data_IF_400601961130
#
_entry.id   IF_400601961130
#
_cell.length_a   1.000
_cell.length_b   1.000
_cell.length_c   1.000
_cell.angle_alpha   90.00
_cell.angle_beta   90.00
_cell.angle_gamma   90.00
#
_symmetry.space_group_name_H-M   'P 1'
#
loop_
_entity.id
_entity.type
_entity.pdbx_description
1 polymer ?
#
# COMPACT_ATOMS: atom_id res chain seq x y z
N UNK A 1 13.16 12.26 1.51
CA UNK A 1 13.60 11.32 -0.10
C UNK A 1 12.49 11.42 -0.88
N UNK A 2 13.14 11.85 -2.27
CA UNK A 2 12.08 12.09 -3.49
C UNK A 2 12.80 11.09 -4.53
N UNK A 3 11.87 10.14 -5.20
CA UNK A 3 11.79 9.63 -6.11
C UNK A 3 11.67 10.27 -7.57
N UNK A 4 12.84 10.65 -8.09
CA UNK A 4 12.65 11.49 -9.23
C UNK A 4 12.50 10.88 -10.35
N UNK A 5 12.92 10.00 -11.04
CA UNK A 5 12.64 8.56 -12.35
C UNK A 5 12.86 7.19 -12.06
N UNK A 6 12.01 7.06 -13.16
CA UNK A 6 11.90 5.45 -12.97
C UNK A 6 12.23 4.43 -14.15
N UNK A 7 13.03 3.97 -14.59
CA UNK A 7 13.18 3.31 -16.14
C UNK A 7 12.97 1.88 -15.64
N UNK A 8 12.07 0.88 -16.60
CA UNK A 8 11.36 -0.13 -16.64
C UNK A 8 11.45 -0.16 -17.91
N UNK A 9 11.80 -1.92 -17.70
CA UNK A 9 12.74 -2.75 -19.04
C UNK A 9 12.26 -4.23 -18.63
N UNK A 10 10.83 -4.99 -19.57
CA UNK A 10 10.05 -6.35 -19.69
C UNK A 10 9.47 -6.58 -18.19
N UNK A 11 8.81 -5.60 -18.29
CA UNK A 11 8.02 -5.76 -16.48
C UNK A 11 6.57 -5.62 -16.62
N UNK A 12 5.91 -6.70 -16.62
CA UNK A 12 4.29 -6.38 -16.36
C UNK A 12 4.11 -5.72 -17.77
N UNK A 13 3.27 -4.16 -17.65
CA UNK A 13 2.81 -3.72 -18.75
C UNK A 13 3.85 -2.88 -19.61
N UNK A 14 5.04 -2.34 -19.37
CA UNK A 14 6.15 -1.87 -19.37
C UNK A 14 7.09 -2.68 -20.55
N UNK A 15 7.19 -2.20 -21.72
CA UNK A 15 8.28 -2.81 -21.99
C UNK A 15 10.03 -2.36 -22.19
N UNK A 16 9.81 -0.72 -22.71
CA UNK A 16 10.95 0.00 -22.16
C UNK A 16 10.66 1.45 -21.87
N UNK A 17 10.41 1.74 -20.89
CA UNK A 17 9.48 3.37 -20.79
C UNK A 17 10.58 3.54 -19.31
N UNK A 18 10.43 4.84 -19.37
CA UNK A 18 10.95 6.29 -18.37
C UNK A 18 10.18 6.99 -18.27
N UNK A 19 9.98 6.90 -16.84
CA UNK A 19 8.98 7.63 -16.68
C UNK A 19 9.79 9.05 -15.64
N UNK A 20 9.75 9.78 -15.87
CA UNK A 20 10.11 11.10 -14.89
C UNK A 20 9.20 11.87 -13.96
N UNK A 21 9.23 12.14 -12.39
CA UNK A 21 8.82 12.72 -11.78
C UNK A 21 9.09 14.24 -11.41
N UNK A 22 7.89 14.62 -11.18
CA UNK A 22 8.05 16.18 -10.89
C UNK A 22 8.37 16.26 -9.52
N UNK A 23 9.05 17.16 -8.73
CA UNK A 23 9.48 17.31 -7.41
C UNK A 23 8.53 17.47 -6.48
N UNK A 24 7.28 17.83 -6.92
CA UNK A 24 5.99 18.05 -5.75
C UNK A 24 4.74 17.06 -6.15
N UNK A 25 4.28 17.46 -6.98
CA UNK A 25 2.85 17.00 -7.30
C UNK A 25 2.84 15.90 -8.83
N UNK A 26 2.60 14.50 -8.57
CA UNK A 26 2.69 13.89 -10.25
C UNK A 26 1.55 13.46 -9.80
N UNK A 27 0.25 13.72 -11.13
CA UNK A 27 -0.33 12.95 -11.17
C UNK A 27 -0.52 12.15 -12.83
N UNK A 28 -0.96 11.09 -12.03
CA UNK A 28 -0.78 10.09 -13.42
C UNK A 28 -2.45 9.66 -13.80
N UNK A 29 -2.73 10.13 -14.67
CA UNK A 29 -4.03 9.54 -15.73
C UNK A 29 -3.34 8.78 -16.99
N UNK A 30 -4.63 8.46 -17.58
CA UNK A 30 -4.93 7.25 -18.18
C UNK A 30 -5.95 6.31 -18.59
N UNK A 31 -5.98 5.57 -19.42
CA UNK A 31 -7.28 4.86 -19.92
C UNK A 31 -7.29 3.08 -18.55
N UNK A 32 -8.52 2.64 -18.35
CA UNK A 32 -7.98 1.60 -17.68
C UNK A 32 -6.85 0.54 -18.16
N UNK A 33 -6.92 -0.02 -16.96
CA UNK A 33 -5.85 -1.64 -17.70
C UNK A 33 -4.76 -0.71 -18.38
N UNK A 34 -4.37 0.90 -18.32
CA UNK A 34 -3.00 1.21 -18.76
C UNK A 34 -1.93 1.07 -18.16
N UNK A 35 -1.51 0.41 -17.48
CA UNK A 35 -0.82 0.25 -16.30
C UNK A 35 -0.22 1.21 -15.32
N UNK A 36 -1.31 2.01 -14.94
CA UNK A 36 -1.43 3.26 -13.72
C UNK A 36 -0.86 2.45 -12.19
N UNK A 37 -1.46 1.04 -12.13
CA UNK A 37 -1.76 0.70 -10.92
C UNK A 37 -0.44 -0.54 -11.05
N UNK A 38 0.23 -0.97 -12.28
CA UNK A 38 1.34 -1.85 -12.78
C UNK A 38 2.37 -0.82 -11.59
N UNK A 39 2.47 0.50 -11.93
CA UNK A 39 3.58 1.28 -12.42
C UNK A 39 4.00 1.09 -10.26
N UNK A 40 2.51 2.10 -9.88
CA UNK A 40 2.50 1.80 -8.31
C UNK A 40 3.02 0.82 -7.71
N UNK A 41 2.25 -0.50 -8.20
CA UNK A 41 2.65 -1.71 -7.50
C UNK A 41 4.37 -1.63 -7.43
N UNK A 42 4.95 -1.78 -8.89
CA UNK A 42 6.65 -2.11 -8.72
C UNK A 42 7.20 -0.57 -7.72
N UNK A 43 6.86 0.71 -8.03
CA UNK A 43 7.87 1.09 -6.97
C UNK A 43 7.40 0.96 -5.61
N UNK A 44 6.26 0.53 -4.91
CA UNK A 44 6.09 0.05 -3.88
C UNK A 44 7.00 -1.06 -3.65
N UNK A 45 6.66 -2.22 -4.38
CA UNK A 45 7.28 -3.41 -3.78
C UNK A 45 8.83 -3.28 -4.08
N UNK A 46 9.96 -2.33 -5.31
CA UNK A 46 11.16 -1.68 -4.57
C UNK A 46 11.16 -1.47 -4.08
N UNK A 47 10.53 -0.14 -2.86
CA UNK A 47 10.79 0.47 -1.75
C UNK A 47 10.63 -0.53 -0.77
N UNK A 48 9.79 -1.96 -0.36
CA UNK A 48 9.69 -2.33 0.47
C UNK A 48 10.70 -3.35 0.14
N UNK A 49 11.17 -4.07 -0.76
CA UNK A 49 12.05 -5.55 -1.53
C UNK A 49 13.14 -4.90 -0.73
N UNK A 50 13.54 -3.98 -1.83
CA UNK A 50 15.22 -3.55 -1.96
C UNK A 50 15.27 -2.55 -0.78
N UNK A 51 14.85 -1.39 -0.41
CA UNK A 51 14.83 0.17 -0.21
C UNK A 51 14.83 0.04 0.98
N UNK A 52 13.81 0.04 1.79
CA UNK A 52 13.68 -0.19 3.57
C UNK A 52 12.71 -1.49 3.96
N UNK A 53 13.47 -2.47 3.78
CA UNK A 53 13.92 -3.95 4.33
C UNK A 53 12.56 -3.80 5.69
N UNK A 54 12.06 -4.98 5.51
CA UNK A 54 11.43 -5.34 6.89
C UNK A 54 12.26 -6.07 7.81
N UNK A 55 12.34 -5.84 9.13
CA UNK A 55 13.01 -6.80 10.10
C UNK A 55 12.01 -7.20 10.77
N UNK A 56 12.52 -8.20 11.49
CA UNK A 56 12.02 -8.38 12.86
C UNK A 56 13.20 -8.18 14.21
N UNK A 57 13.11 -8.53 15.27
CA UNK A 57 14.03 -8.29 16.29
C UNK A 57 13.26 -9.29 17.76
N UNK A 58 13.51 -10.52 17.41
CA UNK A 58 12.69 -11.71 18.26
C UNK A 58 13.77 -11.69 18.87
N UNK A 59 12.87 -12.23 20.58
CA UNK A 59 13.51 -12.76 21.83
C UNK A 59 13.90 -14.19 21.59
N UNK A 60 15.47 -14.56 21.72
CA UNK A 60 16.32 -16.18 21.71
C UNK A 60 15.40 -16.07 23.12
N UNK A 61 14.99 -17.00 23.17
CA UNK A 61 14.56 -17.59 24.56
C UNK A 61 15.47 -18.81 24.50
N UNK A 62 16.81 -18.72 25.28
CA UNK A 62 17.28 -20.05 25.86
C UNK A 62 17.05 -20.42 26.86
N UNK A 63 17.97 -21.89 26.68
CA UNK A 63 17.46 -22.68 28.02
C UNK A 63 18.12 -22.53 29.17
N UNK A 64 19.26 -20.94 29.17
CA UNK A 64 19.86 -20.57 30.33
C UNK A 64 18.96 -19.18 30.48
N UNK A 65 17.85 -19.27 31.72
CA UNK A 65 17.44 -18.12 32.50
C UNK A 65 18.27 -17.16 33.29
N UNK A 66 19.73 -16.81 32.43
CA UNK A 66 20.60 -16.07 32.66
C UNK A 66 20.81 -14.58 32.36
N UNK A 67 19.43 -13.12 33.35
CA UNK A 67 19.59 -12.11 33.25
C UNK A 67 19.82 -10.91 32.28
N UNK A 68 20.39 -11.64 31.07
CA UNK A 68 20.39 -10.78 29.70
C UNK A 68 19.19 -11.41 28.67
N UNK A 69 18.48 -10.29 28.52
CA UNK A 69 17.47 -10.67 27.28
C UNK A 69 18.05 -10.39 26.12
N UNK A 70 18.59 -11.70 25.06
CA UNK A 70 18.69 -11.68 23.75
C UNK A 70 17.93 -11.79 22.71
N UNK A 71 18.73 -11.36 21.71
CA UNK A 71 17.65 -10.87 20.41
C UNK A 71 18.27 -11.50 19.24
N UNK A 72 17.07 -11.68 18.36
CA UNK A 72 18.12 -12.16 17.02
C UNK A 72 17.22 -11.15 15.76
N UNK A 73 18.17 -11.14 14.86
CA UNK A 73 17.42 -10.41 13.78
C UNK A 73 17.43 -10.80 12.29
N UNK A 74 15.77 -10.79 12.15
CA UNK A 74 15.64 -11.40 10.90
C UNK A 74 15.35 -10.82 9.88
N UNK A 75 15.44 -10.61 8.51
CA UNK A 75 14.80 -10.19 7.39
C UNK A 75 13.55 -10.60 7.37
N UNK A 76 12.38 -10.11 8.05
CA UNK A 76 11.20 -10.90 7.76
C UNK A 76 10.95 -10.56 6.09
N UNK A 77 10.98 -11.96 5.31
CA UNK A 77 10.38 -11.64 4.14
C UNK A 77 8.78 -11.26 3.83
N UNK A 78 8.64 -10.55 3.10
CA UNK A 78 7.49 -9.96 2.75
C UNK A 78 6.60 -10.81 2.79
N UNK A 79 5.54 -11.36 2.88
CA UNK A 79 4.48 -12.54 3.04
C UNK A 79 3.93 -12.45 1.25
N UNK A 80 5.02 -12.54 0.60
CA UNK A 80 4.86 -13.04 -0.34
C UNK A 80 5.12 -14.78 -0.79
N UNK A 81 3.72 -15.18 -0.94
CA UNK A 81 4.00 -16.81 -1.08
C UNK A 81 4.63 -17.02 -2.66
N UNK A 82 4.30 -17.72 -3.02
CA UNK A 82 4.03 -18.00 -4.42
C UNK A 82 3.78 -16.73 -5.32
N UNK A 83 3.30 -15.54 -4.61
CA UNK A 83 2.87 -14.09 -5.69
C UNK A 83 4.18 -13.40 -5.35
N UNK A 84 5.46 -13.78 -5.14
CA UNK A 84 6.50 -12.46 -5.52
C UNK A 84 6.69 -12.12 -6.76
N UNK A 85 6.43 -13.37 -8.00
CA UNK A 85 6.17 -13.42 -9.37
C UNK A 85 5.13 -12.85 -10.13
N UNK A 86 4.11 -11.90 -9.35
CA UNK A 86 3.01 -10.83 -10.05
C UNK A 86 3.53 -9.79 -10.53
N UNK A 87 4.46 -9.46 -9.00
CA UNK A 87 4.83 -7.79 -9.30
C UNK A 87 5.49 -7.11 -10.07
N UNK A 88 6.64 -7.91 -10.03
CA UNK A 88 7.73 -8.04 -11.43
C UNK A 88 7.79 -8.94 -12.54
N UNK A 89 6.63 -9.57 -12.76
CA UNK A 89 6.34 -10.16 -13.90
C UNK A 89 6.83 -10.10 -14.88
N UNK A 90 7.29 -10.55 -16.07
CA UNK A 90 8.01 -10.18 -17.55
C UNK A 90 6.90 -9.84 -18.35
N UNK A 91 7.64 -9.04 -19.16
CA UNK A 91 6.30 -8.44 -19.71
C UNK A 91 5.62 -9.85 -20.74
N UNK A 92 4.33 -9.44 -20.85
CA UNK A 92 3.84 -11.06 -21.55
C UNK A 92 4.16 -11.40 -23.01
N UNK A 93 5.00 -10.59 -24.15
CA UNK A 93 5.04 -10.81 -25.18
C UNK A 93 6.70 -11.07 -25.22
N UNK A 94 7.52 -10.68 -24.31
CA UNK A 94 9.09 -10.88 -23.91
C UNK A 94 9.65 -11.76 -22.57
N UNK A 95 8.80 -13.09 -22.44
CA UNK A 95 9.09 -13.59 -21.32
C UNK A 95 11.01 -14.36 -21.36
N UNK A 96 11.41 -14.03 -22.47
CA UNK A 96 12.81 -14.95 -22.52
C UNK A 96 13.85 -13.69 -22.28
N UNK A 97 13.27 -12.56 -22.68
CA UNK A 97 14.35 -11.09 -22.53
C UNK A 97 14.42 -11.24 -21.04
N UNK A 98 15.53 -10.16 -20.87
CA UNK A 98 15.91 -9.93 -19.33
C UNK A 98 14.95 -8.76 -19.11
N UNK A 99 14.95 -8.81 -17.70
CA UNK A 99 14.03 -7.70 -16.81
C UNK A 99 15.00 -6.52 -15.88
N UNK A 100 14.61 -5.39 -15.98
CA UNK A 100 15.72 -4.87 -15.07
C UNK A 100 14.52 -2.94 -14.83
N UNK A 101 15.32 -2.59 -13.68
CA UNK A 101 14.72 -1.38 -13.24
C UNK A 101 15.80 -0.65 -12.75
N UNK A 102 15.52 0.72 -13.58
CA UNK A 102 17.06 2.10 -12.90
C UNK A 102 15.36 3.17 -11.60
N UNK A 103 15.90 3.08 -10.59
CA UNK A 103 15.11 3.85 -9.71
C UNK A 103 15.95 5.05 -9.22
N UNK A 104 15.52 5.96 -9.82
CA UNK A 104 16.43 7.53 -8.97
C UNK A 104 15.85 8.36 -8.43
N UNK A 105 16.93 8.02 -7.04
CA UNK A 105 16.46 8.78 -5.90
C UNK A 105 17.28 10.40 -5.93
N UNK A 106 16.65 11.14 -4.95
CA UNK A 106 17.02 12.08 -4.39
C UNK A 106 17.08 12.49 -2.74
N UNK A 107 17.74 12.48 -2.14
CA UNK A 107 17.74 12.75 -0.51
C UNK A 107 17.91 14.35 -0.52
N UNK A 108 17.13 14.69 0.75
CA UNK A 108 16.49 16.25 1.17
C UNK A 108 17.41 16.37 2.59
N UNK A 109 16.86 17.40 3.15
CA UNK A 109 17.39 18.20 4.67
C UNK A 109 16.83 16.97 5.34
N UNK A 110 15.91 16.76 5.33
CA UNK A 110 15.57 15.78 6.32
C UNK A 110 15.50 14.76 6.84
N UNK A 111 16.45 14.05 5.69
CA UNK A 111 17.19 13.01 5.46
C UNK A 111 18.69 13.06 5.98
N UNK A 112 19.15 14.09 6.02
CA UNK A 112 20.23 14.25 6.99
C UNK A 112 20.26 14.96 7.88
N UNK A 113 19.63 15.06 8.36
CA UNK A 113 18.89 15.62 9.41
C UNK A 113 19.11 14.19 10.73
N UNK A 114 17.61 13.32 9.81
CA UNK A 114 17.60 12.00 10.54
C UNK A 114 19.13 11.18 10.98
N UNK A 115 20.40 10.95 9.41
CA UNK A 115 21.57 10.54 9.50
C UNK A 115 22.16 11.16 10.79
N UNK A 116 21.94 12.18 11.08
CA UNK A 116 22.79 13.08 11.87
C UNK A 116 22.35 12.33 13.38
N UNK A 117 20.94 12.37 13.34
CA UNK A 117 20.22 12.49 14.91
C UNK A 117 20.46 10.97 15.24
N UNK A 118 20.59 10.29 13.94
CA UNK A 118 20.97 8.37 14.51
C UNK A 118 22.29 8.42 14.88
N UNK A 119 23.66 9.09 14.54
CA UNK A 119 24.70 8.80 14.64
C UNK A 119 24.61 9.37 15.97
N UNK A 120 24.45 10.78 16.52
CA UNK A 120 24.20 11.15 17.72
C UNK A 120 23.62 9.61 18.61
N UNK A 121 23.22 8.90 18.09
CA UNK A 121 22.56 7.60 19.08
C UNK A 121 23.64 6.60 19.04
N UNK A 122 24.70 6.64 18.07
CA UNK A 122 25.71 5.55 17.78
C UNK A 122 26.09 4.43 18.79
N UNK A 123 26.88 5.15 19.99
CA UNK A 123 26.90 4.30 21.08
C UNK A 123 25.90 3.37 21.66
N UNK A 124 25.00 3.85 22.17
CA UNK A 124 24.11 2.94 22.59
C UNK A 124 23.44 1.87 21.20
N UNK A 125 23.16 2.75 20.34
CA UNK A 125 22.89 1.71 19.45
C UNK A 125 24.12 0.23 19.08
N UNK A 126 25.11 0.39 18.88
CA UNK A 126 26.55 -0.42 18.91
C UNK A 126 26.21 -1.46 20.19
N UNK A 127 26.35 -0.45 21.37
CA UNK A 127 26.03 -1.46 22.82
C UNK A 127 24.97 -2.74 22.82
N UNK A 128 23.82 -1.77 22.36
CA UNK A 128 22.76 -2.99 22.25
C UNK A 128 23.12 -4.12 21.11
N UNK A 129 23.46 -3.85 20.19
CA UNK A 129 23.86 -5.20 18.55
C UNK A 129 24.87 -5.32 19.55
N UNK A 130 25.95 -5.52 20.18
CA UNK A 130 26.62 -6.09 20.60
C UNK A 130 26.51 -6.91 22.00
N UNK A 131 26.07 -6.63 22.91
CA UNK A 131 25.47 -7.35 24.00
C UNK A 131 24.24 -7.98 24.17
N UNK A 132 23.52 -7.79 23.41
CA UNK A 132 21.76 -7.97 23.01
C UNK A 132 21.76 -8.83 21.61
N UNK A 133 22.41 -8.80 20.62
CA UNK A 133 22.43 -9.63 19.94
C UNK A 133 23.37 -10.89 19.46
N UNK A 134 22.14 -12.04 19.08
CA UNK A 134 22.92 -13.25 19.14
C UNK A 134 22.96 -13.44 17.59
N UNK A 135 24.43 -13.76 17.37
CA UNK A 135 25.11 -13.69 15.92
C UNK A 135 24.72 -15.64 15.81
N UNK A 136 23.67 -16.05 16.12
CA UNK A 136 23.04 -17.52 15.51
C UNK A 136 22.79 -17.59 14.14
N UNK A 137 23.67 -17.93 13.35
CA UNK A 137 23.18 -18.03 12.00
C UNK A 137 23.05 -19.60 11.93
N UNK A 138 22.13 -20.35 12.10
CA UNK A 138 22.25 -21.76 11.32
C UNK A 138 22.21 -21.54 9.83
N UNK A 139 23.49 -22.56 9.47
CA UNK A 139 23.64 -22.57 8.16
C UNK A 139 22.86 -22.69 6.76
N UNK A 140 21.55 -22.33 7.35
CA UNK A 140 20.61 -22.70 6.20
C UNK A 140 19.56 -20.78 6.46
N UNK A 141 19.43 -20.39 7.77
CA UNK A 141 18.72 -18.99 8.16
C UNK A 141 19.55 -17.95 7.00
N UNK A 142 19.13 -17.90 5.59
CA UNK A 142 19.24 -17.12 4.70
C UNK A 142 18.67 -15.40 5.11
N UNK A 143 17.61 -15.97 5.95
CA UNK A 143 16.95 -13.97 6.49
C UNK A 143 17.73 -13.66 7.91
N UNK A 144 18.78 -14.29 8.12
CA UNK A 144 19.50 -13.85 9.71
C UNK A 144 20.27 -12.83 9.13
N UNK A 145 20.28 -11.45 9.75
CA UNK A 145 20.98 -9.93 9.60
C UNK A 145 22.26 -10.40 11.04
N UNK A 146 23.37 -9.86 10.06
CA UNK A 146 24.69 -9.89 10.69
C UNK A 146 23.98 -8.03 11.48
N UNK A 147 24.66 -8.41 13.02
CA UNK A 147 24.99 -7.46 13.50
C UNK A 147 26.07 -6.10 13.36
N UNK A 148 27.33 -6.90 12.57
CA UNK A 148 28.42 -6.05 11.90
C UNK A 148 27.93 -5.54 10.71
N UNK A 149 26.80 -6.25 9.99
CA UNK A 149 26.26 -5.12 8.38
C UNK A 149 26.00 -4.18 9.00
N UNK A 150 24.94 -4.26 10.34
CA UNK A 150 24.07 -3.21 10.87
C UNK A 150 24.54 -1.96 11.22
N UNK A 151 26.23 -2.35 11.61
CA UNK A 151 26.67 -1.09 12.04
C UNK A 151 27.92 -0.78 10.61
N UNK A 152 27.45 -1.23 9.41
CA UNK A 152 27.84 -0.42 8.65
C UNK A 152 27.23 0.95 8.28
N UNK A 153 25.86 1.11 8.87
CA UNK A 153 25.09 2.44 8.98
C UNK A 153 26.03 3.09 9.28
N UNK A 154 26.62 3.44 10.22
CA UNK A 154 27.03 4.32 10.88
C UNK A 154 28.71 4.96 9.91
N UNK A 155 29.04 4.24 9.09
CA UNK A 155 29.95 4.36 7.87
C UNK A 155 29.74 5.32 7.10
N UNK A 156 27.83 5.80 6.77
CA UNK A 156 27.27 6.39 5.61
C UNK A 156 27.99 8.02 6.27
N UNK A 157 28.42 8.90 5.68
CA UNK A 157 28.37 10.04 6.02
C UNK A 157 27.59 11.10 4.96
N UNK A 158 27.25 12.40 5.59
CA UNK A 158 26.58 13.29 5.02
C UNK A 158 26.74 13.78 3.56
N UNK A 159 28.12 13.76 3.16
CA UNK A 159 27.89 13.71 1.67
C UNK A 159 27.81 12.20 0.72
N UNK A 160 27.38 11.09 1.61
CA UNK A 160 27.10 9.96 0.54
C UNK A 160 25.65 10.15 0.25
N UNK A 161 24.83 11.03 1.34
CA UNK A 161 23.54 11.03 0.80
C UNK A 161 22.63 12.64 0.36
N UNK A 162 24.35 12.77 -0.95
CA UNK A 162 24.63 14.24 -1.63
C UNK A 162 23.24 14.67 -2.12
N UNK A 163 22.50 15.91 -1.31
CA UNK A 163 21.49 16.38 -1.40
C UNK A 163 21.45 17.10 -2.97
N UNK A 164 20.76 16.82 -3.30
CA UNK A 164 20.58 17.20 -5.16
C UNK A 164 21.12 16.85 -6.40
N UNK A 165 22.28 15.58 -5.54
CA UNK A 165 22.33 14.73 -6.58
C UNK A 165 21.30 13.42 -6.71
N UNK A 166 21.48 12.88 -7.62
CA UNK A 166 20.59 11.99 -8.52
C UNK A 166 21.43 10.25 -8.40
N UNK A 167 20.76 9.69 -7.64
CA UNK A 167 21.35 8.62 -7.05
C UNK A 167 20.39 7.50 -7.83
N UNK A 168 21.02 6.28 -8.34
CA UNK A 168 20.49 5.45 -9.40
C UNK A 168 20.25 3.87 -8.41
N UNK A 169 19.37 3.24 -8.25
CA UNK A 169 19.09 2.15 -7.48
C UNK A 169 18.98 1.44 -9.03
N UNK A 170 20.00 0.33 -9.19
CA UNK A 170 20.08 -0.54 -10.45
C UNK A 170 19.81 -1.95 -9.90
N UNK A 171 18.51 -2.36 -10.26
CA UNK A 171 17.51 -3.71 -9.48
C UNK A 171 17.71 -4.28 -11.40
N UNK A 172 18.42 -5.70 -11.17
CA UNK A 172 18.01 -6.51 -12.15
C UNK A 172 17.74 -7.56 -11.82
N UNK A 173 17.27 -8.74 -12.57
CA UNK A 173 16.53 -9.96 -12.64
C UNK A 173 17.94 -11.22 -12.66
N UNK A 174 17.90 -12.25 -11.61
CA UNK A 174 18.92 -13.10 -12.32
C UNK A 174 18.48 -14.16 -12.01
N UNK A 175 19.49 -15.48 -12.21
CA UNK A 175 18.90 -16.67 -12.15
C UNK A 175 18.21 -17.20 -10.49
N UNK A 176 19.09 -16.57 -9.75
CA UNK A 176 18.38 -16.74 -8.24
C UNK A 176 17.17 -15.43 -7.50
N UNK A 177 16.72 -14.99 -8.70
CA UNK A 177 16.15 -13.87 -8.37
C UNK A 177 16.12 -12.52 -8.69
N UNK A 178 15.92 -11.43 -8.00
CA UNK A 178 16.32 -10.10 -7.86
C UNK A 178 16.97 -9.61 -7.01
N UNK A 179 18.20 -8.73 -7.64
CA UNK A 179 19.15 -8.33 -6.99
C UNK A 179 19.70 -6.93 -7.29
N UNK A 180 20.04 -5.89 -6.44
CA UNK A 180 20.79 -4.77 -6.45
C UNK A 180 21.95 -4.91 -6.80
N UNK A 181 22.44 -4.09 -8.12
CA UNK A 181 23.96 -4.43 -8.38
C UNK A 181 24.68 -3.55 -7.76
N UNK A 182 24.67 -2.25 -7.47
CA UNK A 182 25.02 -1.58 -6.93
C UNK A 182 24.68 -1.31 -4.84
N UNK A 183 24.79 -2.52 -4.49
CA UNK A 183 24.28 -2.94 -3.06
C UNK A 183 25.05 -2.26 -2.34
N UNK A 184 26.38 -2.44 -2.34
CA UNK A 184 27.70 -1.88 -1.41
C UNK A 184 27.83 -0.20 -1.62
N UNK A 185 26.92 0.57 -2.28
CA UNK A 185 26.60 1.88 -2.49
C UNK A 185 26.13 2.53 -0.68
N UNK A 186 27.11 3.37 -0.05
CA UNK A 186 26.93 4.34 0.94
C UNK A 186 25.40 4.67 1.77
N UNK A 187 24.92 5.11 0.40
CA UNK A 187 23.26 5.74 0.33
C UNK A 187 22.47 4.87 0.66
N UNK A 188 22.57 3.66 -0.20
CA UNK A 188 21.61 2.05 0.02
C UNK A 188 21.88 1.76 1.21
N UNK A 189 22.96 1.72 1.84
CA UNK A 189 23.15 0.84 3.57
C UNK A 189 22.31 1.84 4.03
N UNK A 190 22.18 3.32 3.96
CA UNK A 190 21.11 4.20 4.88
C UNK A 190 20.00 3.24 4.73
N UNK A 191 19.30 4.02 3.27
CA UNK A 191 17.97 3.13 3.43
C UNK A 191 17.88 1.79 3.65
N UNK A 192 18.65 0.64 3.67
CA UNK A 192 18.70 -0.74 3.87
C UNK A 192 18.46 -0.94 4.85
N UNK A 193 19.19 -0.20 5.80
CA UNK A 193 18.97 -0.09 7.86
C UNK A 193 18.46 0.92 8.13
N UNK A 194 17.71 1.52 7.67
CA UNK A 194 16.66 2.81 8.20
C UNK A 194 15.99 2.37 9.17
N UNK A 195 14.82 1.37 8.69
CA UNK A 195 13.71 0.69 9.90
C UNK A 195 14.06 -0.07 10.66
N UNK A 196 15.19 -0.79 10.77
CA UNK A 196 16.04 -1.57 11.70
C UNK A 196 16.07 -0.65 12.83
N UNK A 197 16.94 0.49 12.42
CA UNK A 197 17.82 1.25 13.56
C UNK A 197 17.06 1.98 13.99
N UNK A 198 15.64 2.41 13.86
CA UNK A 198 14.49 2.76 14.38
C UNK A 198 13.61 2.27 15.37
N UNK A 199 13.54 0.53 15.08
CA UNK A 199 13.32 -0.57 15.53
C UNK A 199 13.90 -0.68 16.97
N UNK A 200 15.32 -0.47 16.47
CA UNK A 200 16.23 -0.32 18.09
C UNK A 200 16.02 0.52 18.93
N UNK A 201 15.70 2.02 18.06
CA UNK A 201 15.47 3.16 18.93
C UNK A 201 14.20 3.07 19.56
N UNK A 202 12.95 2.45 19.40
CA UNK A 202 12.00 2.27 19.98
C UNK A 202 12.05 1.08 20.91
N UNK A 203 12.52 0.13 20.53
CA UNK A 203 12.77 -0.93 21.35
C UNK A 203 13.34 -0.79 22.67
N UNK A 204 14.61 0.20 22.95
CA UNK A 204 15.34 0.66 23.77
C UNK A 204 14.20 1.86 24.37
N UNK A 205 13.46 2.20 23.95
CA UNK A 205 12.75 3.61 24.42
C UNK A 205 13.16 4.80 24.47
N UNK A 206 14.08 5.03 23.40
CA UNK A 206 15.33 6.26 23.44
C UNK A 206 14.38 7.13 22.61
N UNK A 207 14.02 8.51 22.99
CA UNK A 207 13.27 9.44 22.85
C UNK A 207 14.39 10.05 21.07
N UNK A 208 13.64 10.46 20.10
CA UNK A 208 14.06 10.54 18.96
C UNK A 208 12.99 11.80 18.46
N UNK A 209 13.53 12.44 17.29
CA UNK A 209 13.10 12.96 16.25
C UNK A 209 13.00 12.95 15.25
N UNK A 210 13.57 11.78 14.68
CA UNK A 210 13.92 11.16 13.45
C UNK A 210 12.37 10.77 12.93
N UNK A 211 12.49 11.93 11.55
CA UNK A 211 11.15 11.84 10.61
C UNK A 211 11.13 10.68 9.65
N UNK A 212 10.11 10.06 9.30
CA UNK A 212 9.88 9.14 8.22
C UNK A 212 10.05 9.78 7.29
N UNK A 213 11.50 8.80 6.03
CA UNK A 213 11.57 9.65 4.89
C UNK A 213 10.62 9.64 3.74
N UNK A 214 9.51 8.57 3.70
CA UNK A 214 8.61 8.47 2.84
C UNK A 214 7.14 8.21 3.52
N UNK A 215 5.75 8.72 3.37
CA UNK A 215 4.39 8.31 3.26
C UNK A 215 4.04 7.42 1.91
N UNK A 216 3.88 6.61 2.46
CA UNK A 216 3.09 5.93 0.85
C UNK A 216 1.34 5.72 1.20
N UNK A 217 0.75 5.80 0.37
CA UNK A 217 -0.76 6.10 -0.48
C UNK A 217 -1.25 4.81 -1.04
N UNK A 218 -1.56 3.32 -1.01
CA UNK A 218 -2.04 2.08 -1.88
C UNK A 218 -3.56 3.47 -2.58
N UNK A 219 -3.60 2.93 -3.75
CA UNK A 219 -4.52 3.41 -4.78
C UNK A 219 -5.55 2.36 -4.47
N UNK A 220 -5.54 1.58 -3.65
CA UNK A 220 -6.70 0.28 -3.54
C UNK A 220 -7.52 1.07 -2.87
N UNK A 221 -8.62 1.04 -3.52
CA UNK A 221 -10.34 1.32 -2.41
C UNK A 221 -11.12 0.13 -2.39
N UNK A 222 -9.87 -0.37 -1.03
CA UNK A 222 -10.85 -1.45 -0.49
C UNK A 222 -11.70 -0.74 0.64
N UNK A 223 -12.38 0.04 1.06
CA UNK A 223 -12.84 0.85 2.08
C UNK A 223 -14.17 -0.17 2.11
N UNK A 224 -14.23 -1.58 2.61
CA UNK A 224 -14.89 -2.47 3.39
C UNK A 224 -15.57 -1.62 4.61
N UNK A 225 -16.36 -1.97 5.24
CA UNK A 225 -16.67 -1.75 6.72
C UNK A 225 -16.20 -2.37 7.91
N UNK A 226 -15.26 -3.54 7.38
CA UNK A 226 -13.81 -4.09 8.10
C UNK A 226 -13.02 -3.17 8.55
N UNK A 227 -12.70 -2.47 7.45
CA UNK A 227 -11.33 -1.53 7.46
C UNK A 227 -11.61 -0.30 8.25
N UNK A 228 -12.62 -0.22 8.95
CA UNK A 228 -12.44 0.75 9.93
C UNK A 228 -12.50 -0.17 11.49
N UNK A 229 -13.01 -0.96 11.62
CA UNK A 229 -12.91 -1.38 12.52
C UNK A 229 -11.13 -2.48 13.28
N UNK A 230 -10.73 -2.04 14.46
CA UNK A 230 -9.64 -2.30 15.04
C UNK A 230 -9.63 -2.59 15.99
N UNK A 231 -9.08 -4.29 16.41
CA UNK A 231 -8.87 -4.89 17.31
C UNK A 231 -7.70 -3.73 17.97
N UNK A 232 -7.22 -3.73 19.32
CA UNK A 232 -6.15 -3.24 20.06
C UNK A 232 -5.11 -4.38 20.65
N UNK A 233 -5.19 -5.09 20.71
CA UNK A 233 -4.46 -6.04 21.25
C UNK A 233 -3.41 -6.82 21.22
N UNK A 234 -3.05 -6.62 20.25
CA UNK A 234 -1.72 -7.32 18.99
C UNK A 234 -0.72 -6.35 18.82
N UNK A 235 -1.03 -4.98 19.74
CA UNK A 235 0.09 -3.85 19.23
C UNK A 235 0.97 -3.71 20.94
N UNK A 236 2.11 -4.36 20.62
CA UNK A 236 3.21 -4.21 21.59
C UNK A 236 3.87 -2.43 22.17
N UNK A 237 3.95 -1.86 23.08
CA UNK A 237 4.19 -0.80 23.91
C UNK A 237 5.50 0.27 23.57
N UNK A 238 5.34 0.91 22.30
CA UNK A 238 6.49 1.82 22.28
C UNK A 238 6.14 2.75 22.13
N UNK A 239 6.72 3.74 22.46
CA UNK A 239 6.26 5.47 22.81
C UNK A 239 6.24 6.09 21.47
N UNK A 240 5.67 7.08 21.81
CA UNK A 240 4.77 8.30 21.05
C UNK A 240 6.04 9.12 20.50
N UNK A 241 6.51 8.62 18.61
CA UNK A 241 6.30 9.78 18.07
C UNK A 241 5.61 9.13 16.48
N UNK A 242 5.02 10.44 15.67
CA UNK A 242 4.70 9.57 14.44
C UNK A 242 4.17 8.01 13.93
N UNK A 243 3.16 7.95 14.82
CA UNK A 243 2.39 6.70 15.12
C UNK A 243 1.69 6.08 13.10
N UNK A 244 1.36 7.19 12.43
CA UNK A 244 0.92 7.05 10.86
C UNK A 244 2.17 6.64 9.95
N UNK A 245 3.06 7.33 10.02
CA UNK A 245 4.46 7.19 9.67
C UNK A 245 5.42 5.79 10.01
N UNK A 246 5.34 5.60 11.05
CA UNK A 246 5.92 4.37 11.10
C UNK A 246 5.22 2.96 11.47
N UNK A 247 3.63 3.47 11.43
CA UNK A 247 2.64 2.10 11.10
C UNK A 247 2.54 1.85 9.45
N UNK A 248 2.93 3.52 8.72
CA UNK A 248 3.16 2.82 7.18
C UNK A 248 4.47 2.23 6.69
N UNK A 249 5.59 2.37 7.79
CA UNK A 249 6.76 1.94 7.60
C UNK A 249 6.65 -0.08 8.35
N UNK A 250 5.48 0.34 9.16
CA UNK A 250 4.91 -1.20 9.40
C UNK A 250 4.05 -2.09 8.87
N UNK A 251 3.58 -1.26 8.14
CA UNK A 251 2.09 -1.70 7.09
C UNK A 251 2.79 -1.82 5.54
N UNK A 252 3.57 -1.31 5.62
CA UNK A 252 4.35 -1.60 3.99
C UNK A 252 5.04 -2.75 4.30
N UNK A 253 5.15 -3.34 6.03
CA UNK A 253 6.31 -4.62 6.17
C UNK A 253 4.95 -5.62 6.11
N UNK A 254 3.56 -5.26 6.22
CA UNK A 254 2.62 -6.59 5.93
C UNK A 254 2.21 -6.92 5.06
N UNK A 255 2.08 -6.35 3.75
CA UNK A 255 1.63 -7.04 2.55
C UNK A 255 1.30 -5.65 1.20
N UNK A 256 1.75 -6.47 0.22
CA UNK A 256 0.99 -5.31 -0.54
C UNK A 256 -0.03 -6.10 -0.82
N UNK A 257 -1.72 -5.36 -0.61
CA UNK A 257 -2.69 -5.54 -0.43
C UNK A 257 -3.41 -5.89 0.79
N UNK A 258 -3.03 -5.74 2.04
CA UNK A 258 -3.66 -6.00 3.32
C UNK A 258 -4.69 -4.89 3.38
N UNK A 259 -6.08 -5.02 4.00
CA UNK A 259 -7.20 -3.92 3.89
C UNK A 259 -6.89 -2.64 4.62
N UNK A 260 -5.20 -1.94 4.93
CA UNK A 260 -5.37 -1.11 5.91
C UNK A 260 -5.33 0.05 5.57
N UNK A 261 -6.45 0.81 5.89
CA UNK A 261 -6.80 2.50 5.00
C UNK A 261 -6.37 3.11 6.12
N UNK A 262 -6.23 4.41 5.46
CA UNK A 262 -6.21 5.51 6.72
C UNK A 262 -7.14 5.88 7.85
N UNK A 263 -8.56 5.08 7.74
CA UNK A 263 -9.83 5.11 8.60
C UNK A 263 -8.90 3.50 9.69
N UNK A 264 -8.34 2.71 9.37
CA UNK A 264 -7.56 1.62 10.35
C UNK A 264 -6.96 2.30 11.16
N UNK A 265 -5.72 3.50 10.50
CA UNK A 265 -4.79 3.43 11.12
C UNK A 265 -4.80 4.51 12.28
N UNK A 266 -5.61 5.56 12.04
CA UNK A 266 -6.42 6.69 12.42
C UNK A 266 -7.27 5.76 13.47
N UNK A 267 -8.12 4.80 13.34
CA UNK A 267 -8.70 4.38 14.03
C UNK A 267 -8.23 3.61 15.50
N UNK A 268 -6.71 2.92 15.21
CA UNK A 268 -5.78 2.41 15.88
C UNK A 268 -5.71 3.51 16.97
N UNK A 269 -4.67 4.73 15.88
CA UNK A 269 -4.36 5.72 16.55
C UNK A 269 -5.42 6.08 17.97
N UNK A 270 -6.55 6.56 17.63
CA UNK A 270 -7.36 7.06 18.77
C UNK A 270 -7.51 7.02 19.50
N UNK A 271 -8.12 5.14 18.77
CA UNK A 271 -8.65 3.81 19.74
C UNK A 271 -7.38 3.69 20.80
N UNK A 272 -6.08 3.72 20.98
CA UNK A 272 -5.19 3.46 21.72
C UNK A 272 -4.77 4.84 22.99
N UNK A 273 -5.09 5.56 22.33
CA UNK A 273 -5.44 6.96 23.17
C UNK A 273 -7.02 7.15 24.16
N UNK A 274 -7.82 6.42 24.00
CA UNK A 274 -9.30 6.55 23.86
C UNK A 274 -8.98 5.13 25.30
N UNK A 275 -8.38 4.14 25.04
CA UNK A 275 -8.32 2.83 25.83
C UNK A 275 -7.70 3.59 27.02
N UNK A 276 -6.68 3.85 26.69
CA UNK A 276 -5.63 4.52 28.01
C UNK A 276 -6.19 5.14 28.70
N UNK A 277 -7.00 6.15 28.38
CA UNK A 277 -7.94 7.33 29.27
C UNK A 277 -8.77 6.34 29.45
N UNK A 278 -9.45 5.45 29.42
CA UNK A 278 -10.85 5.08 30.02
C UNK A 278 -9.88 4.20 31.29
N UNK A 279 -8.89 3.83 31.26
CA UNK A 279 -8.09 3.31 32.84
C UNK A 279 -8.16 4.86 34.05
N UNK A 280 -8.18 5.74 33.66
CA UNK A 280 -8.38 6.53 34.26
C UNK A 280 -9.70 7.26 35.02
N UNK A 281 -9.57 8.55 35.81
CA UNK A 281 -11.26 8.30 36.82
C UNK A 281 -11.76 9.52 36.06
N UNK A 282 -10.80 10.31 35.19
CA UNK A 282 -11.40 11.56 33.84
C UNK A 282 -10.74 10.84 32.61
N UNK A 283 -9.94 10.05 32.54
CA UNK A 283 -9.69 10.18 31.15
C UNK A 283 -10.11 10.36 29.48
N UNK A 284 -11.53 9.51 29.64
CA UNK A 284 -12.49 9.92 28.66
C UNK A 284 -12.36 11.59 28.33
N UNK A 285 -12.66 12.18 29.44
CA UNK A 285 -12.91 13.90 29.21
C UNK A 285 -11.40 14.28 28.73
N UNK A 286 -10.13 13.81 28.63
CA UNK A 286 -9.00 14.26 28.82
C UNK A 286 -9.04 13.67 27.11
N UNK A 287 -9.42 12.92 26.58
CA UNK A 287 -9.34 12.03 25.53
C UNK A 287 -9.58 12.93 24.40
N UNK A 288 -11.54 13.45 25.20
CA UNK A 288 -11.82 14.26 24.12
C UNK A 288 -12.01 15.94 23.91
N UNK A 289 -10.76 16.35 25.14
CA UNK A 289 -10.34 17.24 25.23
C UNK A 289 -9.21 17.71 24.57
N UNK A 290 -8.11 16.71 24.09
CA UNK A 290 -6.97 16.34 23.17
C UNK A 290 -6.92 16.87 22.51
N UNK A 291 -6.15 17.87 21.92
CA UNK A 291 -5.26 19.03 21.20
C UNK A 291 -5.67 17.86 19.83
N UNK A 292 -5.33 16.84 19.84
CA UNK A 292 -4.92 16.05 18.62
C UNK A 292 -6.26 15.84 17.65
N UNK A 293 -7.38 15.23 18.76
CA UNK A 293 -9.15 15.06 18.65
C UNK A 293 -9.59 16.17 18.35
N UNK A 294 -9.08 17.26 18.75
CA UNK A 294 -10.23 18.43 18.68
C UNK A 294 -9.86 18.91 17.19
N UNK A 295 -8.27 18.57 16.85
CA UNK A 295 -8.19 18.49 15.45
C UNK A 295 -9.12 18.56 14.43
N UNK A 296 -8.91 17.05 14.59
CA UNK A 296 -9.96 16.00 14.04
C UNK A 296 -11.10 16.48 13.57
N UNK A 297 -11.68 16.42 14.95
CA UNK A 297 -13.43 16.98 14.75
C UNK A 297 -12.97 18.71 13.87
N UNK A 298 -12.15 19.22 14.25
CA UNK A 298 -12.29 20.44 13.22
C UNK A 298 -12.20 20.24 11.70
N UNK A 299 -11.44 19.52 11.65
CA UNK A 299 -10.81 19.19 10.24
C UNK A 299 -12.78 18.87 9.74
N UNK A 300 -13.41 17.62 9.96
CA UNK A 300 -14.23 17.04 9.54
C UNK A 300 -15.57 17.84 9.69
N UNK A 301 -15.67 18.68 10.56
CA UNK A 301 -16.49 19.97 10.58
C UNK A 301 -16.45 21.07 9.54
N UNK A 302 -15.25 21.25 9.27
CA UNK A 302 -15.98 22.24 7.63
C UNK A 302 -15.90 21.35 6.51
N UNK A 303 -16.61 20.33 6.98
CA UNK A 303 -17.04 19.07 5.65
C UNK A 303 -18.78 18.72 6.15
N UNK A 304 -19.11 19.72 6.92
CA UNK A 304 -20.34 19.47 7.94
C UNK A 304 -20.94 18.01 8.30
N UNK A 305 -19.60 17.13 9.00
CA UNK A 305 -19.44 15.67 9.52
C UNK A 305 -19.11 15.76 10.62
N UNK A 306 -18.96 15.28 11.80
CA UNK A 306 -19.28 15.01 13.37
C UNK A 306 -18.48 13.39 13.35
N UNK A 307 -16.82 13.32 13.43
CA UNK A 307 -16.58 12.40 13.65
C UNK A 307 -16.30 12.08 15.07
N UNK A 308 -16.82 10.56 15.02
CA UNK A 308 -17.06 9.88 16.36
C UNK A 308 -15.85 8.56 16.17
N UNK A 309 -14.96 8.57 17.36
CA UNK A 309 -14.79 7.28 17.96
C UNK A 309 -15.40 5.93 18.73
N UNK A 310 -15.92 5.03 18.85
CA UNK A 310 -16.71 4.55 19.54
C UNK A 310 -15.62 2.91 19.84
N UNK A 311 -15.68 2.62 20.94
CA UNK A 311 -14.99 1.14 21.59
C UNK A 311 -16.67 0.12 21.42
N UNK A 312 -16.59 -0.87 20.47
CA UNK A 312 -17.48 -1.42 19.30
C UNK A 312 -17.04 -2.95 20.80
N UNK A 313 -16.61 -3.53 20.76
CA UNK A 313 -15.84 -4.63 21.96
C UNK A 313 -15.14 -4.39 22.72
N UNK A 314 -15.83 -4.06 24.15
CA UNK A 314 -14.66 -3.89 25.03
C UNK A 314 -13.77 -5.26 25.38
N UNK A 315 -14.48 -5.99 25.58
CA UNK A 315 -13.95 -7.23 25.57
C UNK A 315 -12.75 -7.65 24.59
N UNK A 316 -12.65 -7.58 23.39
CA UNK A 316 -11.24 -7.78 22.48
C UNK A 316 -10.81 -6.30 21.82
N UNK A 317 -11.33 -5.28 22.88
CA UNK A 317 -10.57 -3.98 23.01
C UNK A 317 -10.78 -3.36 21.23
N UNK A 318 -11.79 -3.46 20.40
CA UNK A 318 -12.09 -3.33 19.05
C UNK A 318 -12.87 -1.66 18.90
N UNK A 319 -12.25 -1.04 18.33
CA UNK A 319 -12.68 0.19 17.77
C UNK A 319 -13.04 0.86 16.38
N UNK A 320 -14.42 1.70 16.62
CA UNK A 320 -14.16 2.27 14.75
C UNK A 320 -14.98 3.58 14.88
N UNK A 321 -14.73 4.27 13.69
CA UNK A 321 -14.69 5.63 13.49
C UNK A 321 -16.20 5.51 13.04
N UNK A 322 -17.36 6.83 13.03
CA UNK A 322 -18.15 6.84 12.77
C UNK A 322 -18.66 8.39 12.22
N UNK A 323 -18.90 8.47 11.30
CA UNK A 323 -19.36 10.00 10.77
C UNK A 323 -20.87 9.96 11.58
N UNK A 324 -20.99 11.83 12.10
CA UNK A 324 -22.55 11.69 12.15
C UNK A 324 -22.58 12.92 11.16
N UNK A 325 -23.89 13.15 10.23
CA UNK A 325 -24.32 14.02 9.76
C UNK A 325 -26.00 14.38 9.44
N UNK A 326 -26.35 15.07 9.98
CA UNK A 326 -27.60 15.32 9.92
C UNK A 326 -28.67 14.37 10.94
N UNK A 327 -27.83 13.64 11.90
CA UNK A 327 -28.49 12.60 12.61
C UNK A 327 -28.33 11.23 12.36
N UNK A 328 -27.52 11.28 10.97
CA UNK A 328 -27.11 10.12 10.50
C UNK A 328 -26.15 9.46 10.52
N UNK A 329 -25.82 8.18 10.97
CA UNK A 329 -24.72 7.64 11.83
C UNK A 329 -23.63 6.65 9.97
N UNK A 330 -22.57 7.00 9.72
CA UNK A 330 -21.70 6.55 8.55
C UNK A 330 -21.04 5.67 9.04
N UNK A 331 -20.97 4.82 8.77
CA UNK A 331 -19.53 3.50 8.95
C UNK A 331 -18.32 3.21 7.98
N UNK A 332 -18.90 4.04 6.91
CA UNK A 332 -18.16 4.22 5.70
C UNK A 332 -19.03 5.01 4.45
N UNK A 333 -17.86 5.53 3.72
CA UNK A 333 -18.71 5.88 2.31
C UNK A 333 -17.61 5.18 1.50
N UNK A 334 -18.38 4.52 0.92
CA UNK A 334 -16.99 3.70 -0.26
C UNK A 334 -17.61 3.84 -1.77
N UNK A 335 -16.69 3.89 -2.68
CA UNK A 335 -16.76 4.89 -3.43
C UNK A 335 -16.45 3.62 -4.95
N UNK A 336 -17.83 3.02 -5.17
CA UNK A 336 -17.82 2.22 -6.11
C UNK A 336 -18.58 1.24 -5.82
N UNK A 337 -19.93 0.39 -6.69
CA UNK A 337 -20.87 -0.34 -6.20
C UNK A 337 -21.39 -0.08 -4.86
N UNK A 338 -21.39 0.98 -4.50
CA UNK A 338 -22.00 1.41 -2.86
C UNK A 338 -23.39 1.97 -3.30
N UNK A 339 -23.76 1.93 -4.18
CA UNK A 339 -25.19 3.00 -4.53
C UNK A 339 -26.37 2.10 -3.83
N UNK A 340 -26.62 0.96 -3.65
CA UNK A 340 -27.73 -0.08 -2.71
C UNK A 340 -27.31 0.70 -1.70
N UNK A 341 -26.52 1.01 -1.06
CA UNK A 341 -26.32 1.27 0.54
C UNK A 341 -26.68 2.63 0.72
N UNK A 342 -26.47 4.07 -0.93
CA UNK A 342 -26.89 5.35 -0.18
C UNK A 342 -28.70 5.29 -0.85
N UNK A 343 -29.14 4.17 -1.68
CA UNK A 343 -30.44 4.11 -1.84
C UNK A 343 -31.27 4.04 -0.71
N UNK A 344 -30.73 2.57 0.25
CA UNK A 344 -31.34 2.45 1.21
C UNK A 344 -31.73 3.44 2.75
N UNK A 345 -30.38 4.20 2.74
CA UNK A 345 -29.80 5.43 3.18
C UNK A 345 -31.50 6.72 2.93
N UNK A 346 -31.51 6.88 1.64
CA UNK A 346 -31.84 8.30 1.04
C UNK A 346 -33.54 7.76 1.17
N UNK A 347 -33.89 6.65 0.74
CA UNK A 347 -35.28 5.68 1.14
C UNK A 347 -35.91 5.99 2.27
N UNK A 348 -35.06 5.37 3.59
CA UNK A 348 -35.08 5.49 4.69
C UNK A 348 -34.93 7.21 5.61
N UNK A 349 -34.33 7.88 4.95
CA UNK A 349 -34.94 9.35 5.11
C UNK A 349 -36.40 9.85 4.06
N UNK A 350 -36.82 9.18 3.18
CA UNK A 350 -37.65 10.02 2.60
C UNK A 350 -37.40 10.73 1.54
N UNK A 351 -36.11 10.79 1.01
CA UNK A 351 -35.50 11.81 0.54
C UNK A 351 -35.75 11.16 -0.87
N UNK A 352 -36.34 12.50 -1.65
CA UNK A 352 -36.56 11.57 -3.10
C UNK A 352 -34.86 11.86 -3.91
N UNK A 353 -34.65 11.14 -4.92
CA UNK A 353 -33.24 11.31 -4.88
C UNK A 353 -33.02 10.65 -6.68
N UNK A 354 -32.07 11.35 -7.64
CA UNK A 354 -31.97 11.00 -8.83
C UNK A 354 -30.63 10.40 -9.12
N UNK A 355 -30.36 9.33 -9.61
CA UNK A 355 -28.40 8.80 -9.69
C UNK A 355 -28.62 9.47 -11.07
N UNK A 356 -27.24 10.57 -11.04
CA UNK A 356 -26.31 11.15 -12.54
C UNK A 356 -25.06 9.89 -11.87
N UNK A 357 -24.77 8.97 -12.57
CA UNK A 357 -23.03 8.36 -12.82
C UNK A 357 -22.86 8.55 -14.24
N UNK A 358 -20.99 8.19 -13.80
CA UNK A 358 -20.27 8.23 -15.29
C UNK A 358 -20.42 6.89 -15.88
N UNK A 359 -21.01 6.79 -16.93
CA UNK A 359 -20.39 5.43 -18.14
C UNK A 359 -20.82 3.91 -17.35
N UNK A 360 -19.54 4.52 -17.23
CA UNK A 360 -19.22 2.81 -16.65
C UNK A 360 -19.96 2.49 -15.17
N UNK A 361 -20.41 3.31 -14.76
CA UNK A 361 -21.33 3.06 -13.16
C UNK A 361 -22.95 2.60 -13.81
N UNK A 362 -23.21 3.40 -14.95
CA UNK A 362 -24.54 2.86 -15.44
C UNK A 362 -24.84 1.56 -15.99
N UNK A 363 -23.18 0.93 -16.73
CA UNK A 363 -23.59 -0.31 -16.78
C UNK A 363 -23.64 -1.37 -15.95
N UNK A 364 -23.14 -0.68 -15.24
CA UNK A 364 -23.26 -2.22 -13.82
C UNK A 364 -24.78 -2.36 -13.50
N UNK A 365 -26.16 -1.51 -14.33
CA UNK A 365 -27.27 -1.74 -13.55
C UNK A 365 -27.83 -2.44 -14.93
N UNK A 366 -27.92 -3.96 -13.90
CA UNK A 366 -28.86 -4.84 -14.88
C UNK A 366 -29.96 -4.48 -15.68
N UNK A 367 -30.71 -3.45 -15.23
CA UNK A 367 -32.05 -2.58 -15.32
C UNK A 367 -31.42 -2.28 -16.77
N UNK A 368 -30.59 -1.20 -16.63
CA UNK A 368 -30.58 -0.43 -18.36
C UNK A 368 -29.22 -1.38 -19.13
N UNK A 369 -28.86 -2.70 -18.89
CA UNK A 369 -28.34 -3.44 -19.90
C UNK A 369 -28.75 -3.65 -21.43
N UNK A 370 -30.35 -3.12 -21.64
CA UNK A 370 -30.46 -2.86 -22.68
C UNK A 370 -30.11 -2.00 -23.40
N UNK A 371 -29.99 -0.56 -22.88
CA UNK A 371 -29.31 0.38 -23.56
C UNK A 371 -28.05 0.17 -23.86
N UNK A 372 -27.34 -0.75 -23.85
CA UNK A 372 -25.90 -1.10 -24.27
C UNK A 372 -25.95 -2.02 -25.31
N UNK A 373 -24.86 -1.93 -26.14
CA UNK A 373 -23.78 -2.71 -26.94
C UNK A 373 -22.98 -2.72 -27.16
N UNK A 374 -22.12 -4.07 -27.57
CA UNK A 374 -20.63 -3.82 -27.62
C UNK A 374 -20.61 -2.92 -28.72
N UNK A 375 -19.67 -2.65 -29.36
CA UNK A 375 -18.66 -1.82 -30.42
C UNK A 375 -18.39 -2.78 -30.95
N UNK A 376 -18.35 -3.56 -31.43
CA UNK A 376 -17.86 -4.78 -32.51
C UNK A 376 -16.91 -4.74 -33.24
N UNK A 377 -17.06 -2.92 -33.99
CA UNK A 377 -15.94 -2.45 -35.04
C UNK A 377 -14.88 -2.07 -34.02
N UNK A 378 -15.05 -1.27 -32.96
CA UNK A 378 -14.00 -1.30 -32.20
C UNK A 378 -12.82 -1.98 -31.75
N UNK A 379 -14.07 -3.44 -31.43
CA UNK A 379 -13.14 -4.78 -30.81
C UNK A 379 -12.62 -5.47 -32.11
N UNK A 380 -12.94 -5.30 -33.06
CA UNK A 380 -12.38 -5.92 -34.31
C UNK A 380 -11.01 -5.35 -34.62
N UNK A 381 -11.04 -4.18 -34.69
CA UNK A 381 -9.74 -3.10 -34.63
C UNK A 381 -8.76 -2.97 -33.21
N UNK A 382 -9.15 -3.49 -31.94
CA UNK A 382 -8.66 -3.52 -31.29
C UNK A 382 -7.45 -5.14 -31.42
N UNK A 383 -8.36 -6.29 -31.85
CA UNK A 383 -7.09 -7.28 -32.30
C UNK A 383 -6.77 -7.44 -33.43
N UNK A 384 -6.93 -6.34 -34.09
CA UNK A 384 -5.81 -5.66 -35.52
C UNK A 384 -4.50 -5.37 -35.02
N UNK A 385 -4.48 -5.13 -33.99
CA UNK A 385 -3.29 -3.98 -33.41
C UNK A 385 -2.20 -4.64 -33.12
N UNK A 386 -0.87 -4.98 -33.97
CA UNK A 386 0.25 -5.51 -33.33
C UNK A 386 1.15 -5.27 -32.48
N UNK A 387 1.05 -3.86 -31.74
CA UNK A 387 1.49 -3.28 -30.29
C UNK A 387 0.32 -3.16 -29.73
N UNK A 388 0.33 -2.97 -28.59
CA UNK A 388 -0.59 -2.70 -27.12
C UNK A 388 -1.83 -3.41 -27.65
N UNK A 389 -2.00 -4.68 -28.08
CA UNK A 389 -2.81 -5.52 -27.36
C UNK A 389 -3.30 -5.33 -25.85
N UNK A 390 -4.26 -4.97 -25.48
CA UNK A 390 -4.60 -4.69 -24.24
C UNK A 390 -4.67 -5.83 -23.24
N UNK A 391 -4.57 -5.88 -22.07
CA UNK A 391 -4.18 -7.02 -21.22
C UNK A 391 -4.95 -8.21 -21.21
N UNK A 392 -6.27 -7.55 -21.40
CA UNK A 392 -7.46 -8.06 -21.47
C UNK A 392 -7.78 -8.71 -22.41
N UNK A 393 -7.10 -8.53 -23.64
CA UNK A 393 -7.45 -9.49 -25.21
C UNK A 393 -6.35 -10.62 -24.84
N UNK A 394 -5.15 -10.25 -24.20
CA UNK A 394 -4.10 -11.25 -23.85
C UNK A 394 -4.48 -12.46 -22.92
N UNK A 395 -5.52 -11.99 -21.95
CA UNK A 395 -5.99 -12.72 -20.82
C UNK A 395 -7.09 -13.76 -21.09
N UNK A 396 -7.86 -12.76 -22.41
CA UNK A 396 -8.76 -13.69 -23.19
C UNK A 396 -8.77 -14.75 -23.66
N UNK A 397 -7.10 -14.23 -24.55
CA UNK A 397 -6.67 -15.39 -25.41
C UNK A 397 -6.06 -16.69 -24.95
N UNK A 398 -5.46 -16.41 -23.64
CA UNK A 398 -4.98 -17.04 -22.66
C UNK A 398 -5.66 -17.97 -21.76
N UNK A 399 -7.17 -17.40 -21.66
CA UNK A 399 -8.48 -18.23 -21.13
C UNK A 399 -8.79 -19.50 -22.01
N UNK A 400 -8.71 -18.82 -23.48
CA UNK A 400 -9.13 -19.62 -24.53
C UNK A 400 -8.86 -21.01 -24.64
N UNK A 401 -7.21 -20.62 -24.84
CA UNK A 401 -6.09 -21.46 -24.80
C UNK A 401 -6.24 -22.73 -23.81
N UNK A 402 -6.50 -22.72 -22.50
CA UNK A 402 -6.17 -23.01 -21.22
C UNK A 402 -7.50 -23.62 -21.51
N UNK A 403 -8.62 -23.09 -21.14
CA UNK A 403 -10.18 -23.93 -21.66
C UNK A 403 -10.21 -24.77 -22.55
N UNK A 404 -9.24 -24.92 -24.19
CA UNK A 404 -9.44 -26.35 -25.18
C UNK A 404 -8.52 -27.05 -24.86
N UNK A 405 -7.26 -26.80 -24.00
CA UNK A 405 -6.19 -27.81 -23.80
C UNK A 405 -6.70 -28.78 -22.07
N UNK A 406 -7.51 -27.54 -21.13
CA UNK A 406 -8.50 -28.54 -19.92
C UNK A 406 -10.15 -27.80 -19.97
N UNK A 407 -10.97 -28.61 -20.51
CA UNK A 407 -11.74 -28.36 -20.21
C UNK A 407 -12.62 -28.47 -18.81
N UNK A 408 -12.73 -27.74 -17.93
CA UNK A 408 -13.53 -27.63 -16.59
C UNK A 408 -14.24 -26.45 -16.46
N UNK A 409 -14.58 -26.68 -15.86
CA UNK A 409 -15.97 -25.82 -15.10
C UNK A 409 -14.88 -24.32 -14.02
N UNK A 410 -13.65 -24.51 -13.87
CA UNK A 410 -13.21 -23.38 -13.47
C UNK A 410 -12.46 -22.63 -14.33
N UNK A 411 -11.53 -23.38 -15.51
CA UNK A 411 -11.46 -22.61 -16.90
C UNK A 411 -12.44 -22.09 -17.55
N UNK A 412 -14.02 -23.06 -17.79
CA UNK A 412 -14.84 -21.96 -18.06
C UNK A 412 -15.36 -20.64 -17.92
N UNK A 413 -15.29 -20.18 -16.08
CA UNK A 413 -15.61 -19.58 -15.58
C UNK A 413 -15.12 -18.35 -15.51
N UNK A 414 -13.36 -18.50 -15.30
CA UNK A 414 -12.02 -17.78 -15.60
C UNK A 414 -12.42 -17.12 -17.22
N UNK A 415 -12.71 -17.98 -18.07
CA UNK A 415 -13.23 -17.90 -19.75
C UNK A 415 -14.19 -16.57 -19.93
N UNK A 416 -15.50 -16.90 -19.12
CA UNK A 416 -16.58 -16.01 -19.25
C UNK A 416 -16.11 -14.48 -18.75
N UNK A 417 -15.23 -14.39 -17.11
CA UNK A 417 -14.96 -13.57 -16.48
C UNK A 417 -14.62 -12.60 -17.64
N UNK A 418 -12.89 -13.17 -17.79
CA UNK A 418 -12.06 -12.55 -18.82
C UNK A 418 -12.86 -11.93 -20.30
N UNK A 419 -13.79 -12.92 -21.17
CA UNK A 419 -14.90 -12.48 -21.93
C UNK A 419 -15.50 -11.48 -21.87
N UNK A 420 -15.94 -11.00 -20.26
CA UNK A 420 -16.63 -10.12 -19.99
C UNK A 420 -15.52 -8.60 -19.54
N UNK A 421 -14.85 -8.56 -18.79
CA UNK A 421 -13.57 -7.85 -18.61
C UNK A 421 -13.50 -7.38 -19.90
N UNK A 422 -12.93 -8.03 -21.00
CA UNK A 422 -12.92 -7.61 -22.34
C UNK A 422 -13.91 -6.78 -23.30
N UNK A 423 -15.42 -7.13 -23.01
CA UNK A 423 -15.90 -6.55 -23.78
C UNK A 423 -16.87 -5.24 -22.78
N UNK A 424 -16.45 -5.24 -21.80
CA UNK A 424 -16.63 -4.02 -20.78
C UNK A 424 -16.28 -2.97 -21.49
N UNK A 425 -14.83 -2.73 -22.08
CA UNK A 425 -14.07 -1.88 -22.71
C UNK A 425 -14.68 -1.17 -24.00
N UNK A 426 -15.55 -2.08 -24.88
CA UNK A 426 -15.95 -1.42 -25.79
C UNK A 426 -17.26 -1.72 -25.85
N UNK A 427 -17.80 -0.84 -24.83
CA UNK A 427 -19.44 -1.10 -24.12
C UNK A 427 -19.74 0.49 -24.83
N UNK A 428 -20.85 0.65 -25.88
CA UNK A 428 -21.59 1.74 -26.24
C UNK A 428 -23.22 1.53 -25.86
N UNK A 429 -23.43 3.09 -26.07
CA UNK A 429 -25.28 2.91 -25.99
C UNK A 429 -25.51 2.84 -27.62
N UNK A 430 -27.17 1.58 -27.44
CA UNK A 430 -27.41 1.13 -28.81
C UNK A 430 -28.20 2.51 -29.57
N UNK A 431 -27.44 2.69 -30.89
CA UNK A 431 -27.59 3.83 -32.05
C UNK A 431 -29.12 3.97 -32.08
N UNK A 432 -30.25 3.12 -31.69
CA UNK A 432 -31.51 3.13 -31.90
C UNK A 432 -32.23 3.95 -30.70
N UNK A 433 -31.15 4.02 -29.66
CA UNK A 433 -31.39 4.75 -28.03
C UNK A 433 -31.44 6.10 -28.26
N UNK A 434 -30.78 7.00 -29.21
CA UNK A 434 -30.43 8.18 -29.46
C UNK A 434 -31.32 8.74 -30.18
N UNK A 435 -32.80 8.31 -31.08
CA UNK A 435 -33.12 8.75 -32.10
C UNK A 435 -34.92 8.69 -31.71
N UNK A 436 -35.22 7.96 -30.39
CA UNK A 436 -36.65 8.05 -30.22
C UNK A 436 -36.76 8.67 -29.03
N UNK A 437 -35.90 8.19 -27.81
CA UNK A 437 -36.12 8.65 -26.40
C UNK A 437 -35.49 9.62 -25.20
N UNK A 438 -35.49 10.86 -26.28
CA UNK A 438 -34.62 11.82 -24.70
C UNK A 438 -35.71 12.46 -24.30
N UNK A 439 -36.75 12.06 -24.10
CA UNK A 439 -37.98 12.17 -23.15
C UNK A 439 -38.17 11.09 -22.28
N UNK A 440 -38.27 11.16 -20.74
CA UNK A 440 -38.64 10.38 -19.99
C UNK A 440 -37.93 9.41 -19.80
N UNK A 441 -37.48 9.22 -18.98
CA UNK A 441 -37.29 7.49 -18.21
C UNK A 441 -36.84 8.32 -16.61
N UNK A 442 -38.34 9.05 -16.21
CA UNK A 442 -39.24 9.33 -15.12
C UNK A 442 -40.65 8.74 -14.88
N UNK A 443 -40.66 7.19 -14.50
CA UNK A 443 -41.81 7.48 -13.20
C UNK A 443 -41.27 6.58 -12.29
#
# INVERSE_FOLDING_TARGET
MKIKKIHIDNILSYDKETINLNNDLNIIVGANGSGKSNLMNIIIYILKRFCFRNYEISNVNGIERVGIKRYSIQQKNPLYGLSEDYFLQKHKLKEQEKSLIDLTISFEDNDLQNLIEIKNKKEIICEFLDKSIDNFRSMDDIYAVDKNQVKNFFEVNEYDLSIGRDLCLQIRETDNGWKIENNDEKYYIYMKYFSLILDILNLLNINHKIKNPFVFFEAYRNNSSETTKVGITEFDNHGYTNLQSWQNLLSLNYSIGTNSTYIMLATKKYGKLMRNAIEKSNGLQEFYSSSDYIRLKSFFKKFEYDINLKCISPENNIYQFYLLKDGLEFVGICGKKNLNNFKNVLDKLQIRYFYIGDFDNIYDFEELSYLFEIDVKKQKEDLKKKKNQTYAVLDLLDSIDKFIKNNNKENFDKLKNNYNLYNERFVKIKSNVSKGRNKKIID
#
